data_IF_797596861770
#
_entry.id   IF_797596861770
#
_cell.length_a   1.000
_cell.length_b   1.000
_cell.length_c   1.000
_cell.angle_alpha   90.00
_cell.angle_beta   90.00
_cell.angle_gamma   90.00
#
_symmetry.space_group_name_H-M   'P 1'
#
loop_
_entity.id
_entity.type
_entity.pdbx_description
1 polymer ?
#
# COMPACT_ATOMS: atom_id res chain seq x y z
N UNK A 1 20.99 44.91 52.68
CA UNK A 1 21.91 44.30 51.79
C UNK A 1 21.56 43.21 50.85
N UNK A 2 21.73 42.94 49.40
CA UNK A 2 20.34 42.22 48.92
C UNK A 2 21.46 40.64 49.25
N UNK A 3 20.10 39.40 48.96
CA UNK A 3 20.44 37.75 49.05
C UNK A 3 20.49 38.11 47.64
N UNK A 4 21.43 36.93 46.98
CA UNK A 4 21.87 36.99 45.08
C UNK A 4 20.80 35.90 45.03
N UNK A 5 19.81 35.79 44.01
CA UNK A 5 18.87 34.86 44.15
C UNK A 5 19.35 34.04 42.77
N UNK A 6 20.37 33.42 42.25
CA UNK A 6 20.97 32.69 41.71
C UNK A 6 21.00 31.17 41.19
N UNK A 7 19.99 30.93 41.13
CA UNK A 7 19.02 29.33 41.17
C UNK A 7 18.09 29.38 40.13
N UNK A 8 17.79 28.58 38.97
CA UNK A 8 16.80 28.38 38.15
C UNK A 8 17.06 29.10 36.82
N UNK A 9 18.27 28.79 36.18
CA UNK A 9 17.94 28.87 34.43
C UNK A 9 19.38 27.22 34.03
N UNK A 10 19.87 26.52 34.36
CA UNK A 10 19.64 26.09 33.44
C UNK A 10 18.78 24.90 33.12
N UNK A 11 17.71 24.54 33.55
CA UNK A 11 16.95 23.66 33.36
C UNK A 11 15.66 23.87 32.13
N UNK A 12 16.03 25.03 31.57
CA UNK A 12 14.86 25.57 30.72
C UNK A 12 15.51 25.10 28.84
N UNK A 13 16.99 24.99 28.66
CA UNK A 13 17.45 25.04 28.01
C UNK A 13 17.31 23.66 27.11
N UNK A 14 17.57 22.28 28.36
CA UNK A 14 17.52 21.17 27.72
C UNK A 14 16.25 20.67 27.08
N UNK A 15 15.15 20.82 27.48
CA UNK A 15 13.64 20.67 27.06
C UNK A 15 13.53 21.18 25.51
N UNK A 16 14.32 22.31 24.97
CA UNK A 16 13.62 23.02 23.99
C UNK A 16 14.64 21.88 22.85
N UNK A 17 15.85 21.25 23.25
CA UNK A 17 16.53 20.69 21.89
C UNK A 17 16.14 19.67 21.55
N UNK A 18 14.80 18.86 22.43
CA UNK A 18 14.57 17.27 21.87
C UNK A 18 13.54 17.42 21.15
N UNK A 19 12.93 18.61 21.32
CA UNK A 19 11.46 19.28 20.43
C UNK A 19 12.32 19.61 18.83
N UNK A 20 13.08 20.00 18.45
CA UNK A 20 13.87 20.13 16.72
C UNK A 20 14.21 18.70 16.43
N UNK A 21 14.33 17.83 17.02
CA UNK A 21 15.05 16.27 15.80
C UNK A 21 13.53 16.11 15.36
N UNK A 22 12.23 16.25 15.95
CA UNK A 22 11.24 15.68 15.06
C UNK A 22 10.61 15.83 13.50
N UNK A 23 11.19 17.50 13.41
CA UNK A 23 10.83 17.90 12.23
C UNK A 23 11.99 17.78 10.98
N UNK A 24 12.55 17.05 11.00
CA UNK A 24 13.81 16.50 10.10
C UNK A 24 13.43 15.40 9.27
N UNK A 25 12.51 14.88 8.89
CA UNK A 25 12.84 13.21 9.12
C UNK A 25 12.23 13.05 7.48
N UNK A 26 12.12 14.20 6.54
CA UNK A 26 12.14 14.29 5.06
C UNK A 26 13.15 15.27 4.30
N UNK A 27 14.14 15.73 4.73
CA UNK A 27 15.09 17.05 4.05
C UNK A 27 16.31 16.35 3.41
N UNK A 28 16.61 14.97 3.60
CA UNK A 28 17.99 14.53 2.90
C UNK A 28 17.24 14.19 1.68
N UNK A 29 17.69 14.90 0.37
CA UNK A 29 17.61 13.90 -0.74
C UNK A 29 18.15 12.68 -0.64
N UNK A 30 17.33 11.61 -1.19
CA UNK A 30 17.56 10.08 -1.42
C UNK A 30 19.19 10.60 -2.37
N UNK A 31 19.77 8.91 -1.78
CA UNK A 31 21.60 8.60 -2.67
C UNK A 31 20.76 7.85 -3.73
N UNK A 32 21.57 7.77 -5.25
CA UNK A 32 21.41 7.51 -6.22
C UNK A 32 21.25 5.55 -5.46
N UNK A 33 21.83 4.97 -4.86
CA UNK A 33 21.69 3.58 -4.14
C UNK A 33 20.63 3.24 -3.39
N UNK A 34 19.99 4.88 -2.72
CA UNK A 34 18.82 4.40 -2.33
C UNK A 34 17.54 4.36 -3.14
N UNK A 35 17.77 5.23 -3.77
CA UNK A 35 16.40 5.27 -5.49
C UNK A 35 16.62 4.22 -6.03
N UNK A 36 17.67 3.17 -6.17
CA UNK A 36 17.94 2.29 -7.03
C UNK A 36 16.90 1.07 -5.90
N UNK A 37 17.60 1.07 -4.60
CA UNK A 37 17.18 -0.14 -3.80
C UNK A 37 15.38 -0.07 -3.78
N UNK A 38 14.76 1.53 -3.79
CA UNK A 38 13.32 1.18 -3.96
C UNK A 38 13.14 0.83 -5.01
N UNK A 39 14.19 1.34 -6.35
CA UNK A 39 13.06 0.86 -7.30
C UNK A 39 13.34 -0.62 -7.73
N UNK A 40 14.54 -1.18 -7.44
CA UNK A 40 14.19 -3.12 -7.08
C UNK A 40 13.68 -3.49 -5.83
N UNK A 41 13.19 -2.93 -4.96
CA UNK A 41 11.93 -3.34 -4.32
C UNK A 41 10.29 -3.35 -4.68
N UNK A 42 10.55 -2.40 -5.34
CA UNK A 42 9.51 -1.56 -6.11
C UNK A 42 8.92 -2.57 -7.14
N UNK A 43 9.20 -2.82 -8.25
CA UNK A 43 9.44 -3.97 -9.68
C UNK A 43 9.43 -4.90 -8.93
N UNK A 44 10.13 -5.19 -7.98
CA UNK A 44 9.82 -7.31 -7.15
C UNK A 44 8.52 -7.25 -7.18
N UNK A 45 8.14 -6.04 -5.91
CA UNK A 45 6.43 -6.18 -6.14
C UNK A 45 5.30 -6.23 -6.93
N UNK A 46 5.68 -5.25 -8.44
CA UNK A 46 4.86 -4.92 -9.51
C UNK A 46 5.30 -6.41 -10.13
N UNK A 47 6.19 -6.99 -10.49
CA UNK A 47 5.77 -8.57 -11.03
C UNK A 47 5.74 -9.43 -10.21
N UNK A 48 5.77 -9.52 -8.69
CA UNK A 48 4.98 -10.68 -8.17
C UNK A 48 3.61 -10.33 -8.08
N UNK A 49 2.86 -8.88 -8.09
CA UNK A 49 1.39 -9.03 -8.47
C UNK A 49 0.90 -9.43 -10.16
N UNK A 50 2.07 -8.75 -10.56
CA UNK A 50 1.50 -9.01 -12.07
C UNK A 50 1.00 -10.56 -12.28
N UNK A 51 2.02 -11.60 -11.58
CA UNK A 51 1.85 -13.07 -11.47
C UNK A 51 1.02 -13.30 -10.68
N UNK A 52 0.61 -13.06 -9.53
CA UNK A 52 -0.67 -13.19 -8.89
C UNK A 52 -1.75 -12.81 -9.49
N UNK A 53 -1.98 -11.78 -10.13
CA UNK A 53 -3.20 -10.92 -11.34
C UNK A 53 -3.50 -12.04 -12.58
N UNK A 54 -2.41 -12.64 -12.82
CA UNK A 54 -2.94 -13.56 -13.99
C UNK A 54 -2.48 -14.74 -13.73
N UNK A 55 -3.09 -15.24 -12.12
CA UNK A 55 -3.04 -16.55 -11.78
C UNK A 55 -2.16 -17.81 -11.88
N UNK A 56 -1.09 -17.26 -11.59
CA UNK A 56 0.15 -17.90 -11.39
C UNK A 56 0.04 -18.87 -10.27
N UNK A 57 0.21 -20.44 -10.88
CA UNK A 57 -0.20 -21.34 -9.32
C UNK A 57 1.37 -21.18 -8.68
N UNK A 58 2.86 -20.58 -8.65
CA UNK A 58 4.04 -20.97 -8.68
C UNK A 58 3.78 -19.94 -7.63
N UNK A 59 3.65 -18.66 -8.10
CA UNK A 59 3.47 -17.48 -7.07
C UNK A 59 2.62 -17.71 -5.84
N UNK A 60 0.95 -18.20 -6.14
CA UNK A 60 0.33 -18.69 -5.25
C UNK A 60 0.91 -19.72 -3.86
N UNK A 61 1.68 -20.91 -4.44
CA UNK A 61 1.97 -22.13 -3.79
C UNK A 61 3.35 -21.10 -2.71
N UNK A 62 4.27 -20.26 -3.52
CA UNK A 62 5.00 -20.09 -2.55
C UNK A 62 4.57 -19.08 -1.64
N UNK A 63 3.22 -18.56 -1.66
CA UNK A 63 3.00 -17.50 -0.69
C UNK A 63 2.20 -18.14 0.17
N UNK A 64 1.67 -19.45 -0.21
CA UNK A 64 0.82 -20.12 0.75
C UNK A 64 -0.59 -19.92 0.64
N UNK A 65 -1.17 -19.05 -0.76
CA UNK A 65 -2.44 -18.34 -1.05
C UNK A 65 -3.54 -18.87 -1.88
N UNK A 66 -4.33 -18.87 -2.23
CA UNK A 66 -5.60 -19.50 -2.96
C UNK A 66 -6.36 -18.71 -3.19
N UNK A 67 -5.99 -17.92 -4.55
CA UNK A 67 -6.89 -16.65 -5.12
C UNK A 67 -8.28 -17.33 -5.62
N UNK A 68 -8.30 -18.44 -6.32
CA UNK A 68 -8.97 -19.02 -7.22
C UNK A 68 -9.40 -20.88 -6.82
N UNK A 69 -10.92 -20.89 -6.01
CA UNK A 69 -11.19 -22.33 -6.55
C UNK A 69 -12.06 -22.34 -7.88
N UNK A 70 -12.41 -21.66 -8.87
CA UNK A 70 -13.14 -21.35 -9.91
C UNK A 70 -12.37 -21.96 -11.66
N UNK A 71 -10.65 -21.82 -11.11
CA UNK A 71 -10.06 -21.21 -11.68
C UNK A 71 -9.55 -20.34 -12.63
N UNK A 72 -10.42 -18.85 -12.55
CA UNK A 72 -10.25 -18.03 -12.77
C UNK A 72 -9.64 -16.59 -12.07
N UNK A 73 -8.85 -15.99 -13.49
CA UNK A 73 -7.68 -15.29 -12.39
C UNK A 73 -8.05 -14.06 -13.06
N UNK A 74 -7.93 -12.88 -12.54
CA UNK A 74 -8.24 -11.55 -12.07
C UNK A 74 -7.90 -10.64 -13.65
N UNK A 75 -6.95 -11.41 -14.11
CA UNK A 75 -6.85 -10.87 -15.42
C UNK A 75 -7.93 -11.52 -16.35
N UNK A 76 -8.47 -11.95 -16.11
CA UNK A 76 -9.85 -12.68 -17.15
C UNK A 76 -11.11 -11.50 -17.45
N UNK A 77 -10.83 -10.40 -16.49
CA UNK A 77 -12.50 -9.92 -15.47
C UNK A 77 -11.78 -8.27 -16.38
N UNK A 78 -9.99 -8.21 -16.15
CA UNK A 78 -9.58 -7.39 -15.95
C UNK A 78 -8.63 -7.30 -16.55
N UNK A 79 -8.41 -7.33 -18.00
CA UNK A 79 -6.84 -7.20 -19.10
C UNK A 79 -5.93 -6.41 -18.25
N UNK A 80 -4.70 -6.46 -17.90
CA UNK A 80 -3.52 -5.93 -17.43
C UNK A 80 -4.11 -4.84 -16.90
N UNK A 81 -5.10 -5.13 -16.13
CA UNK A 81 -5.25 -4.40 -14.70
C UNK A 81 -5.90 -3.27 -15.02
N UNK A 82 -6.85 -3.30 -16.73
CA UNK A 82 -7.88 -2.22 -16.64
C UNK A 82 -9.41 -2.13 -15.62
N UNK A 83 -9.76 -1.24 -15.89
CA UNK A 83 -11.57 -1.22 -15.21
C UNK A 83 -11.35 -1.38 -13.74
N UNK A 84 -9.87 -1.35 -12.86
CA UNK A 84 -10.13 -1.88 -11.65
C UNK A 84 -9.96 -0.51 -10.55
N UNK A 85 -9.90 1.18 -11.35
CA UNK A 85 -9.86 2.05 -10.96
C UNK A 85 -9.54 2.45 -10.05
N UNK A 86 -7.66 2.26 -9.35
CA UNK A 86 -7.50 2.16 -8.14
C UNK A 86 -7.41 3.56 -7.17
N UNK A 87 -7.30 4.59 -8.55
CA UNK A 87 -7.31 6.05 -8.02
C UNK A 87 -8.66 6.83 -7.50
N UNK A 88 -9.87 5.84 -7.87
CA UNK A 88 -10.96 6.31 -6.99
C UNK A 88 -10.97 5.76 -5.81
N UNK A 89 -10.36 4.97 -5.21
CA UNK A 89 -10.40 4.79 -3.81
C UNK A 89 -10.21 5.48 -2.58
N UNK A 90 -10.45 5.50 -1.77
CA UNK A 90 -12.04 4.84 -0.78
C UNK A 90 -12.67 5.31 -1.76
N UNK A 91 -14.13 4.52 -1.77
CA UNK A 91 -15.32 5.27 -2.00
C UNK A 91 -16.28 4.16 -1.64
N UNK A 92 -17.40 4.43 -1.83
CA UNK A 92 -19.11 3.18 -1.67
C UNK A 92 -19.24 2.72 -2.92
N UNK A 93 -18.74 1.45 -2.32
CA UNK A 93 -19.43 0.35 -3.43
C UNK A 93 -20.46 -0.24 -3.96
N UNK A 94 -21.12 0.20 -4.76
CA UNK A 94 -22.14 -0.07 -5.12
C UNK A 94 -22.52 -1.56 -4.85
N UNK A 95 -21.49 -2.84 -5.78
CA UNK A 95 -21.74 -3.98 -5.52
C UNK A 95 -21.60 -4.39 -4.19
N UNK A 96 -20.87 -4.10 -3.03
CA UNK A 96 -21.16 -4.53 -1.81
C UNK A 96 -22.10 -4.19 -0.68
N UNK A 97 -22.40 -2.61 -1.12
CA UNK A 97 -23.38 -1.60 -0.36
C UNK A 97 -22.81 -1.05 0.25
N UNK A 98 -21.32 -0.93 0.61
CA UNK A 98 -20.58 -0.58 1.78
C UNK A 98 -19.97 0.70 1.12
N UNK A 99 -18.96 1.22 2.35
CA UNK A 99 -17.51 1.99 1.67
C UNK A 99 -16.49 0.72 1.78
N UNK A 100 -16.07 1.10 0.86
CA UNK A 100 -14.75 -0.04 0.30
C UNK A 100 -12.86 0.93 0.21
N UNK A 101 -11.85 0.13 0.48
CA UNK A 101 -10.86 0.59 0.36
C UNK A 101 -10.32 -0.59 -1.08
N UNK A 102 -9.79 -0.17 -1.90
CA UNK A 102 -9.21 -1.09 -2.94
C UNK A 102 -8.67 -2.16 -2.42
N UNK A 103 -8.72 -3.03 -1.19
CA UNK A 103 -8.14 -3.86 -0.43
C UNK A 103 -9.64 -5.05 -0.30
N UNK A 104 -10.62 -3.85 0.27
CA UNK A 104 -11.63 -4.49 0.32
C UNK A 104 -12.24 -5.40 -1.14
N UNK A 105 -12.32 -4.44 -2.62
CA UNK A 105 -11.91 -4.90 -3.54
C UNK A 105 -11.38 -5.76 -4.32
N UNK A 106 -10.03 -6.30 -4.05
CA UNK A 106 -9.11 -7.12 -4.01
C UNK A 106 -9.55 -8.16 -3.11
N UNK A 107 -10.13 -8.39 -2.41
CA UNK A 107 -10.59 -9.39 -1.08
C UNK A 107 -11.95 -9.72 -1.96
N UNK A 108 -12.84 -9.10 -2.09
CA UNK A 108 -14.29 -9.45 -2.74
C UNK A 108 -14.40 -10.01 -3.87
N UNK A 109 -13.61 -9.58 -4.57
CA UNK A 109 -12.77 -10.56 -6.61
C UNK A 109 -12.06 -11.64 -5.70
N UNK A 110 -11.51 -11.84 -4.87
CA UNK A 110 -11.23 -13.01 -4.17
C UNK A 110 -12.06 -13.93 -3.43
N UNK A 111 -12.68 -13.60 -3.15
CA UNK A 111 -14.00 -14.41 -2.07
C UNK A 111 -15.32 -14.61 -3.22
N UNK A 112 -15.87 -14.06 -4.20
CA UNK A 112 -17.20 -13.64 -4.98
C UNK A 112 -16.73 -14.35 -6.23
N UNK A 113 -15.84 -13.69 -7.26
CA UNK A 113 -16.13 -14.51 -8.58
C UNK A 113 -14.99 -15.38 -8.44
N UNK A 114 -14.01 -15.38 -7.64
CA UNK A 114 -12.69 -16.60 -7.88
C UNK A 114 -13.31 -17.76 -6.90
N UNK A 115 -14.23 -17.20 -5.80
CA UNK A 115 -14.19 -18.34 -4.27
C UNK A 115 -13.00 -18.93 -3.90
N UNK A 116 -11.84 -18.08 -3.84
CA UNK A 116 -10.63 -18.19 -3.06
C UNK A 116 -10.71 -18.28 -1.81
N UNK A 117 -9.63 -18.28 -0.98
CA UNK A 117 -9.49 -18.01 0.71
C UNK A 117 -8.78 -16.06 0.59
N UNK A 118 -9.85 -15.55 1.19
CA UNK A 118 -9.98 -13.77 1.92
C UNK A 118 -7.97 -13.85 2.07
N UNK A 119 -7.63 -12.88 1.56
CA UNK A 119 -6.14 -12.63 1.68
C UNK A 119 -6.14 -11.42 3.05
N UNK A 120 -5.04 -11.97 4.19
CA UNK A 120 -5.06 -11.14 5.40
C UNK A 120 -4.54 -9.29 4.59
N UNK A 121 -4.66 -8.76 5.28
CA UNK A 121 -5.01 -7.18 4.52
C UNK A 121 -3.32 -6.97 4.80
N UNK A 122 -2.16 -7.30 5.47
CA UNK A 122 -1.06 -6.78 5.00
C UNK A 122 -0.25 -8.17 5.05
N UNK A 123 -0.70 -8.81 4.22
CA UNK A 123 -0.06 -10.05 3.73
C UNK A 123 1.03 -9.73 1.93
N UNK A 124 1.75 -10.58 2.29
CA UNK A 124 2.80 -10.41 1.39
C UNK A 124 2.28 -10.38 -0.33
N UNK A 125 1.06 -10.90 -0.45
CA UNK A 125 0.14 -11.27 -1.71
C UNK A 125 -0.63 -9.99 -1.49
N UNK A 126 -1.50 -9.56 -0.69
CA UNK A 126 -2.26 -8.61 -1.02
C UNK A 126 -1.34 -6.94 -1.44
N UNK A 127 -0.16 -7.24 -0.70
CA UNK A 127 0.76 -5.52 -0.89
C UNK A 127 1.21 -6.06 -2.46
N UNK A 128 1.61 -7.02 -3.18
CA UNK A 128 2.21 -7.18 -4.42
C UNK A 128 0.98 -7.06 -5.61
N UNK A 129 -0.49 -7.47 -4.79
CA UNK A 129 -1.55 -7.52 -5.63
C UNK A 129 -2.03 -5.79 -6.07
N UNK A 130 -2.07 -5.30 -5.11
CA UNK A 130 -2.59 -3.48 -4.87
C UNK A 130 -1.21 -2.93 -5.60
N UNK A 131 -0.11 -3.15 -5.27
CA UNK A 131 1.21 -2.33 -5.98
C UNK A 131 1.10 -2.99 -7.75
N UNK A 132 0.62 -3.81 -8.23
CA UNK A 132 0.49 -4.33 -9.29
C UNK A 132 -0.50 -3.25 -9.96
N UNK A 133 -1.54 -3.35 -9.41
CA UNK A 133 -2.94 -2.35 -9.74
C UNK A 133 -2.46 -1.31 -9.43
N UNK A 134 -1.83 -0.94 -8.74
CA UNK A 134 -1.75 0.96 -8.90
C UNK A 134 -0.24 1.53 -10.25
N UNK A 135 0.45 0.19 -10.39
CA UNK A 135 1.43 0.53 -10.99
C UNK A 135 1.04 0.49 -12.64
N UNK A 136 -0.35 -0.51 -12.63
CA UNK A 136 -0.79 -0.53 -14.25
C UNK A 136 -1.76 0.43 -14.49
N UNK A 137 -2.22 1.50 -13.54
CA UNK A 137 -3.33 2.22 -13.24
C UNK A 137 -2.22 3.85 -12.88
N UNK A 138 -0.77 3.59 -13.56
CA UNK A 138 -0.12 4.85 -13.00
C UNK A 138 -0.39 5.91 -14.10
N UNK A 139 -0.26 7.33 -13.39
CA UNK A 139 -0.84 8.43 -14.24
C UNK A 139 -1.99 8.81 -14.37
N UNK A 140 -3.30 8.26 -13.90
CA UNK A 140 -4.34 8.50 -13.10
C UNK A 140 -3.89 9.04 -12.37
N UNK A 141 -5.23 10.87 -12.23
CA UNK A 141 -5.48 11.50 -11.60
C UNK A 141 -6.13 10.80 -9.90
N UNK A 142 -5.27 10.72 -8.88
CA UNK A 142 -6.57 10.72 -7.77
C UNK A 142 -7.61 11.73 -7.88
N UNK A 143 -9.02 10.58 -7.94
CA UNK A 143 -10.08 11.69 -7.62
C UNK A 143 -10.59 10.22 -6.51
N UNK A 144 -10.93 10.36 -4.91
CA UNK A 144 -11.73 9.13 -4.26
C UNK A 144 -13.07 9.59 -3.98
N UNK A 145 -13.90 8.91 -4.03
CA UNK A 145 -15.25 8.76 -3.88
C UNK A 145 -16.04 8.48 -5.22
N UNK A 146 -15.59 8.85 -6.33
CA UNK A 146 -15.86 8.84 -7.51
C UNK A 146 -16.40 7.16 -8.08
N UNK A 147 -17.01 7.18 -8.87
CA UNK A 147 -18.01 5.83 -9.00
C UNK A 147 -18.83 5.99 -10.82
#
# INVERSE_FOLDING_TARGET
>A
MKIARYGFVAAGAFLGLMMISQALAHKAKHSPEQLKAFEDVFMEQVRLGDLLFHGDEAAQKKLGVQLSKTGMACAMCHPFGTDVHPHEFPKFQEQIGQFATLRDMINWCVEKPNEGVKLEPDSPAMKALETYIYYSNRGSTLDPGRH
#
